data_IF_649053737240
#
_entry.id   IF_649053737240
#
_cell.length_a   1.000
_cell.length_b   1.000
_cell.length_c   1.000
_cell.angle_alpha   90.00
_cell.angle_beta   90.00
_cell.angle_gamma   90.00
#
_symmetry.space_group_name_H-M   'P 1'
#
loop_
_entity.id
_entity.type
_entity.pdbx_description
1 polymer ?
#
# COMPACT_ATOMS: atom_id res chain seq x y z
N UNK A 1 3.13 -5.78 -15.87
CA UNK A 1 4.10 -5.85 -14.17
C UNK A 1 2.72 -6.12 -13.45
N UNK A 2 2.53 -6.90 -12.17
CA UNK A 2 1.58 -6.98 -11.50
C UNK A 2 1.81 -7.01 -10.10
N UNK A 3 1.45 -6.04 -9.35
CA UNK A 3 1.98 -6.16 -7.99
C UNK A 3 1.08 -6.79 -7.12
N UNK A 4 1.90 -7.75 -6.37
CA UNK A 4 0.91 -8.81 -5.71
C UNK A 4 0.82 -8.61 -4.27
N UNK A 5 1.66 -7.80 -4.06
CA UNK A 5 1.67 -7.62 -2.08
C UNK A 5 2.99 -6.48 -2.15
N UNK A 6 2.45 -5.83 -0.79
CA UNK A 6 3.26 -4.23 -0.63
C UNK A 6 3.53 -4.47 1.03
N UNK A 7 4.41 -4.78 1.10
CA UNK A 7 5.42 -4.75 2.31
C UNK A 7 5.97 -3.55 2.58
N UNK A 8 6.00 -2.58 3.71
CA UNK A 8 6.49 -1.26 3.91
C UNK A 8 6.86 -1.11 5.33
N UNK A 9 7.98 -0.98 6.13
CA UNK A 9 8.84 -0.94 7.40
C UNK A 9 9.42 0.70 7.49
N UNK A 10 8.89 1.03 8.49
CA UNK A 10 9.35 2.69 8.84
C UNK A 10 9.64 3.56 7.91
N UNK A 11 8.69 3.34 7.04
CA UNK A 11 8.93 4.57 5.60
C UNK A 11 7.21 5.65 6.32
N UNK A 12 8.05 6.58 6.38
CA UNK A 12 7.23 8.18 6.37
C UNK A 12 6.56 7.53 7.94
N UNK A 13 5.24 8.05 7.98
CA UNK A 13 4.47 7.23 9.08
C UNK A 13 3.97 5.75 9.47
N UNK A 14 4.00 4.77 8.22
CA UNK A 14 3.85 3.68 8.15
C UNK A 14 5.43 3.06 9.00
N UNK A 15 4.97 2.97 10.21
CA UNK A 15 6.34 1.53 11.40
C UNK A 15 6.05 0.19 10.49
N UNK A 16 4.87 -0.37 10.55
CA UNK A 16 4.70 -1.58 9.61
C UNK A 16 3.03 -1.85 8.84
N UNK A 17 3.43 -1.92 7.62
CA UNK A 17 2.25 -2.07 6.60
C UNK A 17 2.11 -3.40 5.63
N UNK A 18 1.95 -3.68 5.97
CA UNK A 18 1.07 -5.17 4.58
C UNK A 18 0.09 -4.99 4.04
N UNK A 19 -0.20 -4.80 2.57
CA UNK A 19 -1.33 -4.78 1.45
C UNK A 19 -0.99 -6.32 0.79
N UNK A 20 -2.03 -6.83 0.57
CA UNK A 20 -2.89 -7.42 1.58
C UNK A 20 -2.56 -7.85 3.31
N UNK A 21 -3.08 -7.85 3.93
CA UNK A 21 -2.83 -8.16 5.59
C UNK A 21 -3.22 -9.62 5.71
N UNK A 22 -4.06 -9.98 4.50
CA UNK A 22 -4.12 -11.43 4.83
C UNK A 22 -3.44 -12.31 3.80
N UNK A 23 -2.78 -13.52 4.19
CA UNK A 23 -2.80 -14.37 3.22
C UNK A 23 -3.25 -14.72 1.55
N UNK A 24 -2.62 -13.73 0.54
CA UNK A 24 -3.49 -13.91 -0.70
C UNK A 24 -2.92 -12.58 -1.57
N UNK A 25 -3.31 -12.35 -2.82
CA UNK A 25 -2.89 -11.70 -3.69
C UNK A 25 -3.61 -10.16 -3.69
N UNK A 26 -3.09 -8.73 -3.82
CA UNK A 26 -3.71 -7.98 -4.11
C UNK A 26 -4.90 -8.39 -5.56
N UNK A 27 -6.02 -7.68 -5.20
CA UNK A 27 -7.04 -7.73 -6.81
C UNK A 27 -6.69 -7.27 -7.75
N UNK A 28 -6.92 -8.02 -9.12
CA UNK A 28 -6.89 -7.76 -9.88
C UNK A 28 -7.78 -6.41 -9.84
N UNK A 29 -7.52 -4.73 -10.94
CA UNK A 29 -8.35 -4.04 -11.35
C UNK A 29 -8.02 -2.61 -9.94
N UNK A 30 -9.45 -2.02 -10.04
CA UNK A 30 -8.81 -1.12 -8.96
C UNK A 30 -8.80 -0.96 -7.74
N UNK A 31 -7.56 -0.64 -7.02
CA UNK A 31 -7.45 -0.92 -5.39
C UNK A 31 -7.38 0.55 -5.00
N UNK A 32 -8.48 0.60 -4.09
CA UNK A 32 -8.49 2.07 -3.48
C UNK A 32 -8.56 2.18 -2.12
N UNK A 33 -7.56 2.76 -1.61
CA UNK A 33 -6.52 2.86 -0.75
C UNK A 33 -7.76 4.24 0.09
N UNK A 34 -8.50 4.35 1.11
CA UNK A 34 -9.37 5.25 1.92
C UNK A 34 -8.31 5.81 3.03
N UNK A 35 -8.57 6.58 3.50
CA UNK A 35 -8.07 6.90 5.05
C UNK A 35 -8.28 8.12 5.40
N UNK A 36 -7.65 8.86 6.66
CA UNK A 36 -8.00 10.40 6.89
C UNK A 36 -6.71 11.34 6.09
N UNK A 37 -6.94 12.30 6.43
CA UNK A 37 -5.95 13.68 5.78
C UNK A 37 -4.66 13.02 6.60
N UNK A 38 -3.52 12.91 5.90
CA UNK A 38 -1.93 12.90 6.36
C UNK A 38 -1.88 11.27 6.90
N UNK A 39 -2.77 10.29 6.32
CA UNK A 39 -2.62 9.03 6.69
C UNK A 39 -1.58 8.37 5.86
N UNK A 40 -0.74 9.45 5.23
CA UNK A 40 0.36 8.74 4.27
C UNK A 40 -0.23 8.26 3.08
N UNK A 41 -1.33 8.08 2.72
CA UNK A 41 -2.24 8.17 1.49
C UNK A 41 -1.34 8.38 -0.15
N UNK A 42 -0.71 9.49 0.05
CA UNK A 42 -0.27 10.02 -1.09
C UNK A 42 1.34 9.45 -1.16
N UNK A 43 1.65 8.89 -0.18
CA UNK A 43 2.83 8.20 0.11
C UNK A 43 2.94 6.74 -0.24
N UNK A 44 1.71 6.32 -0.04
CA UNK A 44 1.91 5.10 -0.82
C UNK A 44 1.42 4.58 -2.28
N UNK A 45 0.84 5.79 -3.04
CA UNK A 45 1.40 6.47 -4.54
C UNK A 45 2.72 6.31 -4.86
N UNK A 46 3.69 6.69 -4.00
CA UNK A 46 4.92 7.15 -5.22
C UNK A 46 5.73 6.00 -4.95
N UNK A 47 5.30 5.20 -4.11
CA UNK A 47 5.96 3.50 -4.25
C UNK A 47 5.46 2.76 -5.56
N UNK A 48 4.64 2.95 -5.79
CA UNK A 48 3.64 2.53 -7.02
C UNK A 48 4.12 2.62 -8.02
N UNK A 49 5.30 4.09 -8.49
CA UNK A 49 6.39 4.20 -9.46
C UNK A 49 6.94 2.83 -10.24
N UNK A 50 6.56 2.70 -11.61
CA UNK A 50 7.55 1.83 -12.00
C UNK A 50 9.02 2.58 -11.92
#
# INVERSE_FOLDING_TARGET
MRILSIQIKNFKRFKDLSVPDWDGELPEGLILIKGPNSTGKSTLKGEFRP
#
